data_IF_103736467020
#
_entry.id   IF_103736467020
#
_cell.length_a   1.000
_cell.length_b   1.000
_cell.length_c   1.000
_cell.angle_alpha   90.00
_cell.angle_beta   90.00
_cell.angle_gamma   90.00
#
_symmetry.space_group_name_H-M   'P 1'
#
loop_
_entity.id
_entity.type
_entity.pdbx_description
1 polymer ?
#
# COMPACT_ATOMS: atom_id res chain seq x y z
N UNK A 1 -13.03 9.94 0.76
CA UNK A 1 -12.65 9.42 1.92
C UNK A 1 -11.42 9.93 2.29
N UNK A 2 -10.70 11.46 2.50
CA UNK A 2 -9.85 11.54 2.37
C UNK A 2 -8.58 10.38 3.94
N UNK A 3 -9.43 9.98 4.59
CA UNK A 3 -8.23 9.51 5.71
C UNK A 3 -8.11 8.12 4.95
N UNK A 4 -8.93 7.44 4.06
CA UNK A 4 -7.99 6.14 3.32
C UNK A 4 -6.91 6.68 2.18
N UNK A 5 -7.36 7.67 2.10
CA UNK A 5 -6.24 8.15 0.56
C UNK A 5 -5.31 8.47 1.39
N UNK A 6 -5.43 9.03 2.53
CA UNK A 6 -3.94 9.18 3.45
C UNK A 6 -3.17 8.18 3.70
N UNK A 7 -3.73 6.97 4.08
CA UNK A 7 -3.44 5.87 4.65
C UNK A 7 -2.64 4.97 3.59
N UNK A 8 -3.47 5.44 2.04
CA UNK A 8 -2.71 4.34 1.05
C UNK A 8 -1.42 5.14 0.63
N UNK A 9 -1.39 6.25 0.79
CA UNK A 9 -0.07 7.12 0.71
C UNK A 9 0.97 6.73 1.60
N UNK A 10 0.31 6.85 2.92
CA UNK A 10 1.68 6.32 3.89
C UNK A 10 2.21 5.36 3.67
N UNK A 11 0.95 4.34 3.79
CA UNK A 11 1.91 2.93 3.55
C UNK A 11 2.40 2.81 2.10
N UNK A 12 2.45 3.18 1.03
CA UNK A 12 3.27 3.60 -0.46
C UNK A 12 4.48 4.32 0.18
N UNK A 13 4.71 5.53 0.83
CA UNK A 13 6.18 6.11 1.32
C UNK A 13 6.83 4.85 2.03
N UNK A 14 6.14 4.00 3.01
CA UNK A 14 7.15 2.68 3.47
C UNK A 14 7.74 1.92 2.70
N UNK A 15 6.71 1.73 1.96
CA UNK A 15 7.24 0.20 0.67
C UNK A 15 8.13 1.19 0.15
N UNK A 16 8.04 2.22 -0.74
CA UNK A 16 9.11 3.21 -1.20
C UNK A 16 10.85 3.00 -0.56
N UNK A 17 10.60 3.20 1.05
CA UNK A 17 11.85 3.23 1.78
C UNK A 17 12.04 2.03 1.78
N UNK A 18 11.37 1.05 2.54
CA UNK A 18 12.22 -0.47 2.46
C UNK A 18 12.52 -0.99 1.58
N UNK A 19 11.83 -0.65 0.31
CA UNK A 19 12.56 -0.59 -1.19
C UNK A 19 14.34 -0.46 -1.34
N UNK A 20 14.11 0.93 -1.15
CA UNK A 20 15.30 1.85 -1.59
C UNK A 20 16.80 1.26 0.15
N UNK A 21 16.27 0.92 1.07
CA UNK A 21 17.10 0.31 2.17
C UNK A 21 17.31 -1.20 1.93
N UNK A 22 16.91 -2.09 1.48
CA UNK A 22 17.03 -3.60 0.83
C UNK A 22 17.88 -3.52 -0.30
N UNK A 23 18.03 -2.67 -0.95
CA UNK A 23 19.05 -2.48 -2.36
C UNK A 23 17.92 -2.85 -3.24
N UNK A 24 16.87 -2.70 -3.35
CA UNK A 24 15.65 -2.79 -4.14
C UNK A 24 15.48 -4.27 -4.11
N UNK A 25 15.62 -5.26 -2.95
CA UNK A 25 15.28 -6.68 -3.07
C UNK A 25 13.57 -6.56 -3.36
N UNK A 26 12.81 -6.94 -3.87
CA UNK A 26 11.61 -6.93 -4.32
C UNK A 26 11.23 -8.56 -3.61
N UNK A 27 11.88 -9.20 -3.35
CA UNK A 27 11.83 -10.47 -2.83
C UNK A 27 11.98 -10.84 -1.28
N UNK A 28 12.30 -9.67 -0.86
CA UNK A 28 12.22 -9.56 0.88
C UNK A 28 11.13 -9.60 1.86
N UNK A 29 11.42 -10.30 2.61
CA UNK A 29 9.62 -11.10 3.02
C UNK A 29 9.30 -9.07 3.81
N UNK A 30 9.84 -8.87 3.73
CA UNK A 30 9.28 -7.56 4.69
C UNK A 30 8.41 -6.46 3.59
N UNK A 31 9.11 -6.13 2.46
CA UNK A 31 8.72 -5.67 1.11
C UNK A 31 7.26 -6.47 0.59
N UNK A 32 7.31 -7.40 0.61
CA UNK A 32 6.18 -8.61 0.42
C UNK A 32 5.24 -8.08 1.19
N UNK A 33 5.37 -7.97 2.64
CA UNK A 33 4.05 -7.71 3.35
C UNK A 33 3.76 -6.40 3.32
N UNK A 34 4.67 -5.25 3.10
CA UNK A 34 4.31 -4.40 2.77
C UNK A 34 3.50 -3.89 1.35
N UNK A 35 3.87 -4.39 0.58
CA UNK A 35 2.83 -4.62 -0.73
C UNK A 35 1.47 -5.00 -0.73
N UNK A 36 1.58 -6.46 0.07
CA UNK A 36 0.20 -7.27 0.29
C UNK A 36 -0.88 -6.42 1.39
N UNK A 37 -0.11 -5.37 1.95
CA UNK A 37 -0.72 -4.44 3.00
C UNK A 37 -1.45 -3.19 2.20
N UNK A 38 -0.36 -2.70 1.01
CA UNK A 38 -0.99 -1.47 0.39
C UNK A 38 -1.99 -2.17 -1.16
N UNK A 39 -2.05 -3.31 -0.88
CA UNK A 39 -2.94 -4.00 -2.20
C UNK A 39 -3.82 -3.97 -1.53
N UNK A 40 -4.43 -4.44 0.02
CA UNK A 40 -5.18 -4.51 0.44
C UNK A 40 -6.22 -3.36 0.47
N UNK A 41 -5.45 -2.25 0.97
CA UNK A 41 -6.15 -0.72 0.84
C UNK A 41 -6.75 -0.12 -0.22
N UNK A 42 -5.80 -0.56 -1.27
CA UNK A 42 -6.29 0.00 -3.02
C UNK A 42 -7.53 -0.79 -2.91
N UNK A 43 -7.46 -2.38 -2.51
CA UNK A 43 -8.47 -3.09 -3.14
C UNK A 43 -10.30 -2.48 -2.52
N UNK A 44 -9.64 -2.07 -0.93
CA UNK A 44 -10.93 -1.89 0.37
C UNK A 44 -11.56 -0.29 -0.53
N UNK A 45 -10.72 0.70 -0.64
CA UNK A 45 -10.44 1.68 -1.70
C UNK A 45 -11.58 1.79 -2.68
N UNK A 46 -11.25 0.99 -3.52
CA UNK A 46 -11.77 0.72 -4.96
C UNK A 46 -13.47 0.39 -4.93
N UNK A 47 -13.36 -0.84 -3.88
CA UNK A 47 -14.85 -1.52 -3.56
C UNK A 47 -15.65 -0.56 -2.93
N UNK A 48 -15.14 0.40 -1.65
CA UNK A 48 -16.03 1.42 -1.57
C UNK A 48 -16.59 3.05 -2.29
N UNK A 49 -15.95 2.63 -3.08
CA UNK A 49 -16.20 3.97 -3.99
C UNK A 49 -16.78 3.43 -5.31
N UNK A 50 -17.31 1.86 -5.44
CA UNK A 50 -17.57 0.92 -6.58
C UNK A 50 -19.12 0.91 -5.99
N UNK A 51 -19.31 1.06 -4.89
CA UNK A 51 -20.85 0.83 -3.83
C UNK A 51 -21.26 2.17 -3.73
N UNK A 52 -20.63 3.07 -4.11
CA UNK A 52 -21.98 4.93 -4.09
C UNK A 52 -22.63 4.31 -5.10
N UNK A 53 -24.42 4.31 -5.22
CA UNK A 53 -25.64 4.12 -6.13
C UNK A 53 -25.50 5.30 -7.15
#
# INVERSE_FOLDING_TARGET
>A
MEITQKMIDDVRQQLEVAVRESGYNFLDPEIVKISQQLDKLIVAHMTQDSKRP
#
